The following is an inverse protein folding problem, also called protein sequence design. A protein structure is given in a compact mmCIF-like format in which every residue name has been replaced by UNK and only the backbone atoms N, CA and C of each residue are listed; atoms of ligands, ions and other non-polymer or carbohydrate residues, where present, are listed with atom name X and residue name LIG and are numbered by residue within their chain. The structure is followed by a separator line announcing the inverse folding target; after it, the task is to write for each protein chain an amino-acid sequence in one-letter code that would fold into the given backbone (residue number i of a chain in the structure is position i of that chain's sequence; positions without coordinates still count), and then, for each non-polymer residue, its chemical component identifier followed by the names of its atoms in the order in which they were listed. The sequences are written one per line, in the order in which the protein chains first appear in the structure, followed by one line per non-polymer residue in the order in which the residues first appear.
data_IF_159130332775
#
_entry.id   IF_159130332775
#
_cell.length_a   1.000
_cell.length_b   1.000
_cell.length_c   1.000
_cell.angle_alpha   90.00
_cell.angle_beta   90.00
_cell.angle_gamma   90.00
#
_symmetry.space_group_name_H-M   'P 1'
#
loop_
_entity.id
_entity.type
_entity.pdbx_description
1 polymer ?
#
# COMPACT_ATOMS: atom_id res chain seq x y z
N UNK A 1 24.14 28.95 -73.58
CA UNK A 1 25.56 29.38 -73.53
C UNK A 1 26.44 28.71 -72.23
N UNK A 2 25.78 27.78 -72.16
CA UNK A 2 26.12 26.39 -70.78
C UNK A 2 26.45 27.06 -69.36
N UNK A 3 26.21 28.49 -69.08
CA UNK A 3 25.89 29.12 -67.57
C UNK A 3 25.30 28.69 -66.50
N UNK A 4 25.26 28.80 -65.27
CA UNK A 4 24.63 27.99 -64.07
C UNK A 4 24.39 29.15 -63.61
N UNK A 5 23.02 29.04 -63.12
CA UNK A 5 22.66 30.33 -62.19
C UNK A 5 22.18 29.65 -61.21
N UNK A 6 22.50 30.22 -59.91
CA UNK A 6 22.05 30.26 -58.71
C UNK A 6 20.80 30.82 -57.69
N UNK A 7 19.92 31.88 -58.15
CA UNK A 7 19.48 32.85 -57.71
C UNK A 7 18.10 33.01 -58.86
N UNK A 8 16.71 33.24 -58.53
CA UNK A 8 15.85 33.86 -59.20
C UNK A 8 15.98 35.25 -60.09
N UNK A 9 15.34 34.83 -60.99
CA UNK A 9 15.36 36.63 -62.10
C UNK A 9 14.96 36.45 -63.20
N UNK A 10 15.22 37.74 -63.67
CA UNK A 10 14.93 38.11 -65.52
C UNK A 10 16.80 37.68 -65.72
N UNK A 11 16.62 37.11 -66.93
CA UNK A 11 18.80 36.49 -67.11
C UNK A 11 18.37 36.92 -68.64
N UNK A 12 19.51 37.22 -69.26
CA UNK A 12 19.46 37.64 -70.52
C UNK A 12 20.68 36.67 -70.72
N UNK A 13 20.33 36.14 -71.76
CA UNK A 13 21.38 34.64 -72.75
C UNK A 13 21.35 34.97 -73.72
N UNK A 14 22.52 34.91 -74.21
CA UNK A 14 22.75 35.27 -76.05
C UNK A 14 23.68 33.98 -76.48
N UNK A 15 23.09 33.36 -77.81
CA UNK A 15 23.03 32.85 -78.60
C UNK A 15 23.11 33.08 -79.79
N UNK A 16 24.19 32.44 -80.39
CA UNK A 16 24.45 32.51 -81.61
C UNK A 16 23.08 31.46 -82.70
N UNK A 17 22.59 32.26 -83.43
CA UNK A 17 21.36 31.74 -84.75
C UNK A 17 22.27 31.04 -85.41
N UNK A 18 21.31 30.27 -86.32
CA UNK A 18 21.49 29.44 -87.38
C UNK A 18 22.44 30.55 -88.57
N UNK A 19 22.60 31.79 -88.59
CA UNK A 19 23.02 32.32 -89.69
C UNK A 19 24.33 33.31 -89.30
N UNK A 20 24.69 32.69 -88.09
CA UNK A 20 25.96 33.55 -87.22
C UNK A 20 25.92 34.87 -86.03
N UNK A 21 24.53 35.30 -86.14
CA UNK A 21 24.32 36.60 -85.71
C UNK A 21 23.55 36.34 -84.05
N UNK A 22 23.99 37.10 -83.15
CA UNK A 22 23.27 36.85 -82.00
C UNK A 22 21.75 36.67 -81.76
N UNK A 23 21.47 35.67 -80.70
CA UNK A 23 19.98 35.16 -80.45
C UNK A 23 19.96 36.00 -79.28
N UNK A 24 19.18 36.99 -78.59
CA UNK A 24 19.00 37.08 -77.24
C UNK A 24 17.64 36.06 -76.49
N UNK A 25 18.01 36.02 -75.64
CA UNK A 25 16.75 34.80 -74.74
C UNK A 25 16.51 35.43 -73.30
N UNK A 26 15.60 35.73 -73.04
CA UNK A 26 15.07 36.31 -71.92
C UNK A 26 14.49 35.34 -71.23
N UNK A 27 15.23 34.97 -70.42
CA UNK A 27 14.77 34.02 -69.52
C UNK A 27 14.18 34.20 -67.79
N UNK A 28 12.95 33.64 -67.89
CA UNK A 28 12.55 34.17 -66.22
C UNK A 28 12.83 32.95 -65.13
N UNK A 29 14.03 32.82 -64.39
CA UNK A 29 14.21 31.92 -63.74
C UNK A 29 13.86 32.14 -62.29
N UNK A 30 13.26 31.03 -61.72
CA UNK A 30 12.76 30.79 -60.58
C UNK A 30 13.86 29.84 -59.95
N UNK A 31 14.31 30.20 -59.45
CA UNK A 31 15.08 29.29 -58.24
C UNK A 31 14.60 28.26 -57.12
N UNK A 32 14.00 27.09 -56.96
CA UNK A 32 13.73 27.21 -55.79
C UNK A 32 14.57 26.58 -54.36
N UNK A 33 14.92 26.38 -53.12
CA UNK A 33 16.12 26.26 -52.35
C UNK A 33 15.10 24.97 -51.66
N UNK A 34 16.14 24.40 -50.93
CA UNK A 34 16.26 23.53 -50.01
C UNK A 34 16.25 24.09 -48.69
N UNK A 35 15.53 24.13 -47.98
CA UNK A 35 15.26 24.24 -46.23
C UNK A 35 16.10 23.26 -45.39
N UNK A 36 16.54 24.10 -43.66
CA UNK A 36 17.26 22.96 -43.39
C UNK A 36 16.26 23.86 -41.91
N UNK A 37 16.14 23.00 -40.88
CA UNK A 37 15.89 22.32 -39.20
C UNK A 37 16.37 21.84 -38.69
N UNK A 38 16.38 22.37 -37.36
CA UNK A 38 16.84 21.40 -36.57
C UNK A 38 15.73 21.54 -35.07
N UNK A 39 15.64 20.03 -34.69
CA UNK A 39 14.60 19.84 -33.68
C UNK A 39 14.83 18.74 -32.21
N UNK A 40 14.80 18.88 -31.31
CA UNK A 40 14.86 18.28 -30.26
C UNK A 40 13.81 17.54 -29.03
N UNK A 41 12.78 16.56 -29.67
CA UNK A 41 12.16 15.79 -29.13
C UNK A 41 12.76 14.90 -28.24
N UNK A 42 11.62 15.20 -26.78
CA UNK A 42 11.66 14.01 -26.14
C UNK A 42 10.64 13.28 -25.76
N UNK A 43 10.30 12.18 -25.91
CA UNK A 43 9.24 11.00 -26.11
C UNK A 43 9.37 9.74 -25.40
N UNK A 44 8.05 9.30 -25.26
CA UNK A 44 8.18 7.77 -24.63
C UNK A 44 7.76 7.03 -25.72
N UNK A 45 8.71 5.89 -25.19
CA UNK A 45 9.00 4.31 -26.43
C UNK A 45 8.96 4.59 -28.22
N UNK A 46 7.86 5.48 -28.38
CA UNK A 46 8.43 5.32 -30.53
C UNK A 46 8.43 7.09 -30.58
N UNK A 47 9.07 7.60 -31.35
CA UNK A 47 9.06 8.49 -32.23
C UNK A 47 8.39 8.68 -33.66
N UNK A 48 7.54 9.27 -33.81
CA UNK A 48 7.37 9.01 -35.40
C UNK A 48 8.01 10.49 -36.35
N UNK A 49 8.67 10.87 -37.27
CA UNK A 49 9.42 11.21 -37.61
C UNK A 49 8.38 12.37 -38.74
N UNK A 50 8.34 13.19 -39.00
CA UNK A 50 7.77 14.29 -39.98
C UNK A 50 7.31 13.49 -41.59
N UNK A 51 8.43 12.69 -41.79
CA UNK A 51 8.44 11.86 -43.09
C UNK A 51 7.45 10.31 -42.99
N UNK A 52 6.95 10.19 -41.67
CA UNK A 52 6.92 9.25 -40.79
C UNK A 52 6.94 8.20 -40.52
N UNK A 53 8.39 7.80 -40.47
CA UNK A 53 9.40 7.03 -39.94
C UNK A 53 9.12 6.68 -38.45
N UNK A 54 8.93 5.41 -37.78
CA UNK A 54 8.93 5.26 -36.55
C UNK A 54 10.81 4.79 -36.14
N UNK A 55 10.86 5.84 -35.22
CA UNK A 55 11.84 5.20 -34.07
C UNK A 55 11.92 4.87 -32.86
N UNK A 56 12.61 3.99 -32.27
CA UNK A 56 12.48 3.24 -30.96
C UNK A 56 13.44 3.45 -30.24
N UNK A 57 14.41 4.18 -30.41
CA UNK A 57 16.16 4.46 -30.01
C UNK A 57 16.65 6.04 -30.03
N UNK A 58 16.66 6.56 -28.35
CA UNK A 58 17.61 7.91 -29.25
C UNK A 58 18.82 7.82 -30.08
N UNK A 59 18.84 9.20 -30.67
CA UNK A 59 20.05 9.19 -31.56
C UNK A 59 19.69 10.23 -32.30
N UNK A 60 20.84 11.04 -33.11
CA UNK A 60 20.65 11.89 -34.47
C UNK A 60 19.97 10.96 -35.67
N UNK A 61 19.18 12.10 -36.22
CA UNK A 61 18.44 11.20 -37.39
C UNK A 61 18.28 12.41 -38.59
N UNK A 62 18.68 12.11 -39.27
CA UNK A 62 18.25 13.10 -40.75
C UNK A 62 17.04 13.00 -41.70
N UNK A 63 15.84 13.32 -41.41
CA UNK A 63 14.58 13.13 -42.11
C UNK A 63 14.55 14.29 -43.11
N UNK A 64 13.74 14.12 -44.09
CA UNK A 64 13.76 14.39 -45.21
C UNK A 64 12.33 14.55 -45.72
N UNK A 65 11.48 15.68 -45.76
CA UNK A 65 10.33 16.28 -46.34
C UNK A 65 10.45 17.21 -47.44
N UNK A 66 9.12 16.63 -48.18
CA UNK A 66 8.99 18.08 -49.16
C UNK A 66 8.78 19.81 -48.74
N UNK A 67 9.37 20.43 -49.09
CA UNK A 67 8.81 21.87 -48.45
C UNK A 67 7.66 22.26 -49.31
N UNK A 68 6.93 23.70 -48.82
CA UNK A 68 6.21 24.04 -49.51
C UNK A 68 6.25 24.87 -50.95
N UNK A 69 8.18 24.97 -51.68
CA UNK A 69 8.33 25.41 -52.73
C UNK A 69 8.43 24.07 -53.62
N UNK A 70 8.13 22.81 -52.91
CA UNK A 70 8.33 21.26 -53.61
C UNK A 70 9.99 20.57 -53.87
N UNK A 71 11.03 21.62 -53.11
CA UNK A 71 12.09 20.89 -52.84
C UNK A 71 12.51 19.97 -51.09
N UNK A 72 13.79 20.10 -51.33
CA UNK A 72 14.18 18.99 -49.93
C UNK A 72 13.74 19.56 -49.04
N UNK A 73 13.37 19.68 -47.67
CA UNK A 73 13.21 20.06 -46.53
C UNK A 73 14.20 19.16 -45.64
N UNK A 74 15.86 19.30 -45.16
CA UNK A 74 16.47 17.96 -44.56
C UNK A 74 16.23 18.55 -42.77
N UNK A 75 15.56 17.92 -42.26
CA UNK A 75 15.43 18.28 -40.92
C UNK A 75 16.63 17.18 -39.47
N UNK A 76 17.34 17.97 -38.90
CA UNK A 76 17.91 17.27 -38.04
C UNK A 76 17.21 17.22 -36.69
N UNK A 77 17.35 15.84 -36.14
CA UNK A 77 16.30 15.44 -35.17
C UNK A 77 17.45 14.57 -34.26
N UNK A 78 17.85 15.18 -32.88
CA UNK A 78 17.49 14.89 -31.66
C UNK A 78 17.19 14.41 -30.78
N UNK A 79 17.01 13.58 -31.32
CA UNK A 79 15.78 12.49 -30.32
C UNK A 79 16.30 11.49 -29.65
N UNK A 80 15.52 12.16 -28.18
CA UNK A 80 15.93 11.75 -27.00
C UNK A 80 14.40 10.57 -26.52
N UNK A 81 14.51 8.95 -26.72
CA UNK A 81 13.07 8.22 -26.51
C UNK A 81 14.20 7.96 -25.19
N UNK A 82 12.70 7.71 -24.31
CA UNK A 82 12.47 7.37 -22.72
C UNK A 82 11.91 6.01 -23.12
N UNK A 83 11.85 5.19 -21.96
CA UNK A 83 11.32 4.25 -22.11
C UNK A 83 10.10 3.88 -21.03
N UNK A 84 8.88 3.55 -21.14
CA UNK A 84 7.75 2.88 -19.93
C UNK A 84 8.55 1.99 -19.10
N UNK A 85 8.04 1.37 -18.38
CA UNK A 85 8.14 0.93 -17.22
C UNK A 85 7.64 -0.11 -16.10
N UNK A 86 6.98 -1.53 -16.16
CA UNK A 86 6.39 -1.95 -15.81
C UNK A 86 6.72 -2.54 -14.21
N UNK A 87 6.07 -3.10 -13.26
CA UNK A 87 6.28 -3.56 -11.84
C UNK A 87 4.86 -4.30 -11.51
N UNK A 88 5.58 -5.42 -10.95
CA UNK A 88 4.36 -6.48 -9.68
C UNK A 88 5.06 -6.24 -8.79
N UNK A 89 4.16 -6.20 -8.05
CA UNK A 89 3.87 -5.76 -6.57
C UNK A 89 2.72 -6.96 -6.17
N UNK A 90 3.34 -7.48 -4.57
CA UNK A 90 2.22 -8.08 -3.57
C UNK A 90 2.27 -7.33 -2.58
N UNK A 91 0.38 -6.98 -2.14
CA UNK A 91 0.18 -6.20 -0.84
C UNK A 91 -1.30 -7.16 -0.29
N UNK A 92 -0.86 -6.68 0.64
CA UNK A 92 -2.21 -7.11 1.58
C UNK A 92 -2.18 -5.87 2.74
N UNK A 93 -3.31 -5.87 2.88
CA UNK A 93 -4.18 -4.49 3.60
C UNK A 93 -5.56 -5.16 4.24
N UNK A 94 -5.76 -4.11 5.32
CA UNK A 94 -7.04 -4.14 6.05
C UNK A 94 -7.65 -3.55 5.47
N UNK A 95 -8.85 -3.94 5.02
CA UNK A 95 -10.30 -3.15 4.42
C UNK A 95 -9.89 -2.61 3.38
N UNK A 96 -9.23 -1.56 3.15
CA UNK A 96 -8.96 -0.81 2.26
C UNK A 96 -7.61 -0.83 1.88
N UNK A 97 -6.83 -0.44 0.48
CA UNK A 97 -5.85 -0.11 0.12
C UNK A 97 -5.43 1.07 -1.19
N UNK A 98 -4.68 1.67 -0.68
CA UNK A 98 -4.26 3.30 -1.62
C UNK A 98 -3.50 2.94 -2.33
N UNK A 99 -3.75 2.74 -3.74
CA UNK A 99 -2.85 2.23 -4.91
C UNK A 99 -1.59 3.77 -4.99
N UNK A 100 -0.37 3.65 -5.60
CA UNK A 100 0.46 4.80 -6.09
C UNK A 100 -0.23 5.85 -6.59
N UNK A 101 -1.50 5.00 -7.45
CA UNK A 101 -1.99 6.29 -8.41
C UNK A 101 -3.46 6.91 -7.75
N UNK A 102 -3.50 6.99 -6.17
CA UNK A 102 -4.81 7.12 -5.21
C UNK A 102 -5.58 6.15 -5.45
N UNK A 103 -5.89 5.59 -6.34
CA UNK A 103 -7.00 4.99 -6.21
C UNK A 103 -7.29 3.83 -5.19
N UNK A 104 -8.76 3.75 -4.61
CA UNK A 104 -8.41 3.38 -2.95
C UNK A 104 -9.51 1.78 -3.79
N UNK A 105 -8.41 0.70 -3.06
CA UNK A 105 -9.43 -0.80 -2.91
C UNK A 105 -10.00 -1.43 -2.37
N UNK A 106 -11.08 -1.71 -1.84
CA UNK A 106 -11.30 -2.74 -0.86
C UNK A 106 -11.69 -4.01 -1.31
N UNK A 107 -11.35 -4.53 -2.33
CA UNK A 107 -11.35 -5.60 -2.88
C UNK A 107 -10.22 -6.60 -2.85
N UNK A 108 -10.36 -7.72 -2.74
CA UNK A 108 -8.85 -8.53 -3.31
C UNK A 108 -8.94 -8.58 -5.06
N UNK A 109 -7.72 -8.44 -5.65
CA UNK A 109 -7.61 -9.55 -6.81
C UNK A 109 -6.26 -8.53 -7.47
N UNK A 110 -6.43 -8.81 -8.80
CA UNK A 110 -4.92 -7.93 -9.92
C UNK A 110 -5.55 -6.58 -9.77
N UNK A 111 -5.04 -5.59 -9.50
CA UNK A 111 -5.29 -4.12 -9.63
C UNK A 111 -4.49 -3.59 -10.54
N UNK A 112 -4.39 -2.41 -11.12
CA UNK A 112 -3.56 -1.79 -12.27
C UNK A 112 -3.40 -0.26 -11.58
N UNK A 113 -2.29 0.47 -11.47
CA UNK A 113 -1.78 1.35 -11.43
C UNK A 113 -0.93 1.86 -12.39
N UNK A 114 -1.07 3.36 -12.65
CA UNK A 114 -0.03 3.92 -13.68
C UNK A 114 0.37 4.96 -13.07
N UNK A 115 1.48 5.43 -12.81
CA UNK A 115 2.48 6.95 -12.20
C UNK A 115 3.73 6.80 -13.28
N UNK A 116 3.87 8.47 -13.62
CA UNK A 116 5.30 8.79 -14.33
C UNK A 116 6.29 8.37 -13.63
N UNK A 117 7.59 7.17 -14.29
CA UNK A 117 8.32 7.18 -14.36
C UNK A 117 9.34 8.04 -13.73
N UNK A 118 10.76 8.30 -13.05
CA UNK A 118 11.58 9.23 -13.43
C UNK A 118 12.00 9.69 -14.57
N UNK A 119 11.91 8.96 -16.01
CA UNK A 119 11.96 10.22 -17.09
C UNK A 119 11.01 10.54 -17.29
N UNK A 120 9.80 10.62 -16.78
CA UNK A 120 8.11 11.14 -17.17
C UNK A 120 7.80 9.88 -18.00
N UNK A 121 7.88 9.28 -18.20
CA UNK A 121 7.02 8.33 -19.20
C UNK A 121 6.54 7.00 -17.83
N UNK A 122 5.13 6.66 -18.37
CA UNK A 122 4.14 5.86 -17.92
C UNK A 122 4.93 4.51 -17.10
N UNK A 123 4.84 4.36 -16.01
CA UNK A 123 5.06 3.03 -15.73
C UNK A 123 4.08 2.26 -14.62
N UNK A 124 3.83 1.37 -15.50
CA UNK A 124 2.30 0.27 -15.32
C UNK A 124 2.87 -0.70 -13.96
N UNK A 125 2.24 -0.26 -12.91
CA UNK A 125 2.38 -1.86 -11.58
C UNK A 125 1.26 -2.39 -11.76
N UNK A 126 1.41 -3.99 -11.61
CA UNK A 126 0.23 -4.91 -11.48
C UNK A 126 0.78 -4.96 -9.77
N UNK A 127 -0.96 -4.60 -9.16
CA UNK A 127 -0.75 -5.10 -7.42
C UNK A 127 -1.39 -6.47 -7.75
N UNK A 128 -0.90 -7.18 -7.19
CA UNK A 128 -1.58 -8.56 -6.63
C UNK A 128 -2.25 -8.46 -5.25
N UNK A 129 -3.33 -8.08 -4.96
CA UNK A 129 -3.84 -7.35 -4.04
C UNK A 129 -4.79 -8.39 -2.74
N UNK A 130 -4.18 -8.36 -1.69
CA UNK A 130 -5.40 -9.07 -0.84
C UNK A 130 -5.59 -8.36 0.28
N UNK A 131 -7.35 -8.10 0.36
CA UNK A 131 -7.25 -7.33 1.68
C UNK A 131 -8.28 -8.46 2.59
N UNK A 132 -7.91 -8.08 3.55
CA UNK A 132 -8.33 -8.50 4.94
C UNK A 132 -9.62 -7.60 5.30
N UNK A 133 -10.33 -8.09 6.42
CA UNK A 133 -11.22 -7.09 6.90
C UNK A 133 -10.99 -7.67 9.11
N UNK A 134 -11.14 -6.23 8.93
CA UNK A 134 -11.18 -6.74 10.72
C UNK A 134 -12.44 -7.06 11.12
N UNK A 135 -12.42 -7.59 12.49
CA UNK A 135 -13.51 -8.50 12.87
C UNK A 135 -14.14 -7.69 14.30
N UNK A 136 -15.20 -7.88 14.87
CA UNK A 136 -15.42 -7.55 15.87
C UNK A 136 -16.41 -8.71 16.40
N UNK A 137 -16.34 -8.98 17.83
CA UNK A 137 -17.03 -10.24 18.73
C UNK A 137 -17.60 -9.71 20.43
N UNK A 138 -18.46 -10.04 20.55
CA UNK A 138 -18.89 -9.50 21.97
C UNK A 138 -18.90 -10.66 22.87
N UNK A 139 -18.07 -10.76 24.11
CA UNK A 139 -18.18 -12.13 25.10
C UNK A 139 -19.01 -11.49 26.01
N UNK A 140 -19.35 -12.45 26.95
CA UNK A 140 -20.04 -12.25 28.41
C UNK A 140 -18.46 -13.14 29.04
N UNK A 141 -18.05 -12.87 30.36
CA UNK A 141 -17.48 -13.31 30.71
C UNK A 141 -17.61 -13.22 32.39
N UNK A 142 -17.42 -14.41 33.00
CA UNK A 142 -17.31 -14.23 34.55
C UNK A 142 -15.64 -14.55 35.04
N UNK A 143 -15.28 -14.01 36.25
CA UNK A 143 -13.91 -14.58 36.41
C UNK A 143 -13.88 -14.11 38.59
N UNK A 144 -12.77 -14.45 39.26
CA UNK A 144 -12.97 -14.75 40.18
C UNK A 144 -11.74 -13.74 40.77
N UNK A 145 -11.68 -12.57 40.86
CA UNK A 145 -10.90 -11.90 41.70
C UNK A 145 -9.96 -10.80 40.33
N UNK A 146 -9.42 -11.90 39.04
CA UNK A 146 -8.93 -10.99 38.00
C UNK A 146 -9.63 -11.58 36.58
N UNK A 147 -9.68 -11.26 35.99
CA UNK A 147 -9.48 -11.39 34.42
C UNK A 147 -8.43 -11.35 33.67
N UNK A 148 -7.75 -11.99 32.61
CA UNK A 148 -6.91 -12.08 31.78
C UNK A 148 -6.99 -12.10 30.57
N UNK A 149 -7.21 -10.99 30.00
CA UNK A 149 -7.68 -10.37 28.32
C UNK A 149 -7.26 -11.41 27.01
N UNK A 150 -7.63 -10.96 26.09
CA UNK A 150 -6.97 -12.38 25.07
C UNK A 150 -5.72 -11.21 24.65
N UNK A 151 -5.63 -10.07 24.70
CA UNK A 151 -4.85 -9.18 24.53
C UNK A 151 -3.54 -9.20 25.97
N UNK A 152 -3.66 -9.51 26.54
CA UNK A 152 -2.62 -10.37 28.07
C UNK A 152 -3.05 -8.80 28.87
N UNK A 153 -3.79 -8.16 29.00
CA UNK A 153 -4.47 -7.15 30.09
C UNK A 153 -4.89 -7.90 30.97
N UNK A 154 -4.78 -7.32 31.82
CA UNK A 154 -5.40 -7.56 33.20
C UNK A 154 -6.08 -6.55 33.91
N UNK A 155 -7.44 -7.16 34.25
CA UNK A 155 -8.55 -6.85 34.75
C UNK A 155 -9.05 -7.26 36.17
N UNK A 156 -9.09 -6.53 36.93
CA UNK A 156 -9.95 -6.66 38.33
C UNK A 156 -11.18 -6.07 39.01
N UNK A 157 -11.59 -5.02 37.60
CA UNK A 157 -13.06 -4.85 38.13
C UNK A 157 -14.05 -4.74 36.84
N UNK A 158 -15.20 -5.43 37.20
CA UNK A 158 -16.26 -5.79 36.49
C UNK A 158 -16.14 -4.05 35.46
N UNK A 159 -17.00 -4.19 33.80
CA UNK A 159 -17.37 -3.29 33.01
C UNK A 159 -17.27 -3.63 32.03
N UNK A 160 -17.24 -3.19 30.98
CA UNK A 160 -17.38 -3.54 29.39
C UNK A 160 -15.83 -2.99 28.86
N UNK A 161 -15.13 -3.88 29.04
CA UNK A 161 -13.63 -3.75 28.65
C UNK A 161 -13.38 -4.38 27.10
N UNK A 162 -12.45 -3.69 26.41
CA UNK A 162 -12.02 -4.13 24.92
C UNK A 162 -10.66 -4.74 24.95
N UNK A 163 -10.50 -5.77 24.15
CA UNK A 163 -9.32 -6.11 23.96
C UNK A 163 -9.05 -6.37 22.31
N UNK A 164 -7.57 -6.20 21.73
CA UNK A 164 -7.89 -6.32 19.89
C UNK A 164 -6.42 -7.64 19.68
N UNK A 165 -6.98 -8.11 19.43
CA UNK A 165 -6.01 -9.26 18.57
C UNK A 165 -5.96 -9.37 17.29
N UNK A 166 -4.64 -10.02 16.44
CA UNK A 166 -4.84 -10.13 15.04
C UNK A 166 -5.65 -11.05 14.78
N UNK A 167 -6.45 -11.24 14.05
CA UNK A 167 -7.00 -12.46 12.89
C UNK A 167 -6.37 -12.90 12.25
N UNK A 168 -6.86 -14.11 11.78
CA UNK A 168 -6.46 -15.39 10.65
C UNK A 168 -5.88 -14.39 9.30
N UNK A 169 -6.54 -13.55 8.95
CA UNK A 169 -5.59 -12.26 7.99
C UNK A 169 -4.88 -11.58 8.52
N UNK A 170 -4.12 -11.17 9.57
CA UNK A 170 -3.43 -10.26 9.97
C UNK A 170 -3.84 -8.79 10.40
N UNK A 171 -5.29 -9.16 9.84
CA UNK A 171 -6.16 -7.53 11.01
C UNK A 171 -6.81 -7.59 12.06
N UNK A 172 -6.98 -6.77 12.37
CA UNK A 172 -7.74 -6.27 13.74
C UNK A 172 -8.83 -7.27 13.98
N UNK A 173 -9.05 -8.10 15.34
CA UNK A 173 -10.50 -8.17 15.46
C UNK A 173 -10.28 -7.91 17.12
N UNK A 174 -11.49 -7.22 17.30
CA UNK A 174 -12.03 -6.68 18.49
C UNK A 174 -12.57 -7.20 19.47
N UNK A 175 -12.56 -7.43 20.16
CA UNK A 175 -13.35 -8.34 21.68
C UNK A 175 -13.65 -7.35 22.39
N UNK A 176 -15.26 -7.32 22.78
CA UNK A 176 -16.31 -6.36 23.38
C UNK A 176 -16.40 -7.23 24.85
N UNK A 177 -15.99 -7.12 25.46
CA UNK A 177 -15.80 -8.60 26.99
C UNK A 177 -16.61 -7.45 27.88
N UNK A 178 -17.92 -7.97 28.15
CA UNK A 178 -18.80 -8.16 28.97
C UNK A 178 -18.50 -8.41 30.19
N UNK A 179 -17.57 -8.23 31.28
CA UNK A 179 -16.74 -8.55 32.60
C UNK A 179 -17.70 -8.17 33.70
N UNK A 180 -17.76 -9.39 34.37
CA UNK A 180 -17.82 -9.66 35.61
C UNK A 180 -17.44 -10.52 36.91
N UNK A 181 -16.16 -9.55 37.39
CA UNK A 181 -15.79 -10.22 38.32
C UNK A 181 -16.12 -10.06 39.86
N UNK A 182 -16.15 -11.19 40.31
CA UNK A 182 -16.94 -11.51 41.40
C UNK A 182 -15.32 -11.72 42.58
N UNK A 183 -16.07 -11.26 44.02
CA UNK A 183 -14.65 -11.49 44.73
C UNK A 183 -14.73 -12.74 45.27
N UNK A 184 -13.78 -13.29 46.08
CA UNK A 184 -13.22 -14.28 46.66
C UNK A 184 -13.36 -13.94 48.13
N UNK A 185 -13.97 -14.56 49.23
CA UNK A 185 -13.88 -14.14 50.74
C UNK A 185 -12.63 -15.24 51.45
N UNK A 186 -12.20 -14.28 52.13
CA UNK A 186 -11.51 -14.71 53.60
C UNK A 186 -11.88 -14.42 54.52
N UNK A 187 -12.58 -15.46 55.71
CA UNK A 187 -13.04 -14.95 56.99
C UNK A 187 -11.88 -16.03 57.54
N UNK A 188 -11.84 -15.31 58.67
CA UNK A 188 -10.33 -16.31 60.05
C UNK A 188 -11.75 -16.11 61.51
N UNK A 189 -12.13 -17.55 62.13
CA UNK A 189 -12.15 -17.31 63.41
C UNK A 189 -11.15 -18.52 64.01
N UNK A 190 -11.76 -17.93 65.62
CA UNK A 190 -11.18 -19.00 66.32
C UNK A 190 -12.10 -19.68 66.89
N UNK A 191 -12.06 -21.06 67.29
CA UNK A 191 -12.72 -22.27 67.65
C UNK A 191 -12.20 -22.47 69.01
N UNK A 192 -12.58 -22.28 70.11
CA UNK A 192 -12.57 -23.11 71.67
C UNK A 192 -13.21 -24.04 71.98
N UNK A 193 -12.52 -25.39 71.89
CA UNK A 193 -13.38 -25.94 72.23
C UNK A 193 -12.25 -27.30 73.01
N UNK A 194 -13.46 -28.25 73.94
CA UNK A 194 -12.35 -29.15 75.10
C UNK A 194 -12.02 -30.22 74.28
N UNK A 195 -10.71 -30.89 75.34
CA UNK A 195 -10.20 -32.09 74.95
C UNK A 195 -11.09 -33.59 74.41
N UNK A 196 -10.90 -33.89 73.52
CA UNK A 196 -11.82 -34.84 72.88
C UNK A 196 -12.73 -34.24 71.90
N UNK A 197 -13.26 -33.15 72.32
CA UNK A 197 -14.13 -32.54 71.07
C UNK A 197 -14.11 -32.99 69.45
N UNK A 198 -15.05 -32.44 68.88
CA UNK A 198 -14.40 -32.17 67.23
C UNK A 198 -15.34 -31.16 67.18
N UNK A 199 -14.50 -30.44 65.72
CA UNK A 199 -14.97 -29.60 64.81
C UNK A 199 -15.33 -29.87 63.56
N UNK A 200 -16.20 -29.33 62.80
CA UNK A 200 -16.90 -29.95 61.41
C UNK A 200 -16.88 -28.67 60.76
N UNK A 201 -15.91 -29.01 59.45
CA UNK A 201 -16.57 -27.80 58.46
C UNK A 201 -16.18 -28.19 57.44
N UNK A 202 -17.21 -27.92 56.14
CA UNK A 202 -16.77 -28.46 55.10
C UNK A 202 -16.92 -30.66 54.68
N UNK A 203 -17.65 -31.00 55.67
CA UNK A 203 -17.02 -32.66 55.80
C UNK A 203 -15.59 -32.81 56.27
N UNK A 204 -15.02 -31.85 56.89
CA UNK A 204 -13.41 -32.10 57.27
C UNK A 204 -13.66 -31.98 58.76
N UNK A 205 -12.86 -33.07 59.66
CA UNK A 205 -12.83 -33.17 61.08
C UNK A 205 -11.68 -33.05 61.93
N UNK A 206 -11.51 -31.84 62.66
CA UNK A 206 -10.50 -31.28 63.05
C UNK A 206 -10.83 -31.84 64.63
N UNK A 207 -10.16 -32.01 65.64
CA UNK A 207 -9.85 -32.55 66.33
C UNK A 207 -8.87 -32.33 67.35
N UNK A 208 -7.96 -31.30 66.67
CA UNK A 208 -6.60 -31.18 67.54
C UNK A 208 -6.27 -29.70 67.68
N UNK A 209 -5.79 -29.00 68.12
CA UNK A 209 -5.18 -27.55 68.52
C UNK A 209 -4.32 -27.37 67.10
N UNK A 210 -4.57 -26.03 66.35
CA UNK A 210 -3.81 -25.76 65.21
C UNK A 210 -4.71 -24.90 64.16
N UNK A 211 -3.70 -24.19 63.25
CA UNK A 211 -5.25 -23.25 62.04
C UNK A 211 -4.91 -24.35 61.19
N UNK A 212 -6.35 -24.23 60.44
CA UNK A 212 -6.75 -25.00 59.19
C UNK A 212 -7.07 -24.13 58.63
N UNK A 213 -7.28 -24.83 56.79
CA UNK A 213 -8.31 -23.72 56.20
C UNK A 213 -8.93 -24.95 55.17
N UNK A 214 -9.96 -24.03 54.95
CA UNK A 214 -11.31 -24.87 54.03
C UNK A 214 -11.44 -23.83 52.86
N UNK A 215 -11.81 -24.46 51.82
CA UNK A 215 -12.33 -23.53 50.72
C UNK A 215 -13.61 -24.07 50.52
N UNK A 216 -14.22 -23.27 50.15
CA UNK A 216 -15.65 -23.33 50.34
C UNK A 216 -15.91 -22.22 48.84
N UNK A 217 -17.08 -22.70 48.24
CA UNK A 217 -17.73 -22.03 46.57
C UNK A 217 -18.63 -20.68 47.39
N UNK A 218 -18.44 -19.15 47.13
CA UNK A 218 -19.47 -18.33 47.06
C UNK A 218 -20.55 -18.45 46.45
N UNK A 219 -21.50 -17.98 46.42
CA UNK A 219 -22.90 -17.80 45.61
C UNK A 219 -22.28 -17.42 43.78
N UNK A 220 -21.45 -17.21 44.07
CA UNK A 220 -20.81 -16.56 42.48
C UNK A 220 -20.07 -17.75 41.88
N UNK A 221 -19.21 -18.44 43.17
CA UNK A 221 -18.55 -19.57 42.50
C UNK A 221 -17.00 -19.12 42.51
N UNK A 222 -16.90 -18.62 43.53
CA UNK A 222 -15.16 -17.95 44.00
C UNK A 222 -15.29 -18.55 45.05
N UNK A 223 -13.86 -18.83 44.98
CA UNK A 223 -13.49 -19.14 46.48
C UNK A 223 -13.89 -18.53 47.57
N UNK A 224 -14.21 -19.09 49.02
CA UNK A 224 -14.29 -18.20 50.41
C UNK A 224 -13.58 -19.52 50.82
N UNK A 225 -12.37 -18.73 51.28
CA UNK A 225 -11.20 -19.49 52.20
C UNK A 225 -12.04 -18.58 53.87
N UNK A 226 -12.23 -20.44 54.44
CA UNK A 226 -12.15 -20.17 56.48
C UNK A 226 -10.94 -20.45 56.96
N UNK A 227 -10.29 -19.08 57.18
CA UNK A 227 -9.35 -19.92 58.22
C UNK A 227 -10.11 -20.54 59.76
N UNK A 228 -9.91 -21.24 59.98
CA UNK A 228 -10.02 -21.56 61.37
C UNK A 228 -8.80 -21.97 62.45
N UNK A 229 -8.90 -21.18 63.90
CA UNK A 229 -7.47 -21.41 64.58
C UNK A 229 -8.64 -22.01 65.59
N UNK A 230 -8.45 -23.16 65.72
CA UNK A 230 -8.86 -24.33 66.94
C UNK A 230 -7.93 -24.20 68.30
N UNK A 231 -8.23 -23.68 69.60
CA UNK A 231 -7.47 -23.70 70.70
C UNK A 231 -8.57 -24.69 71.66
N UNK A 232 -7.63 -25.31 72.10
CA UNK A 232 -8.29 -26.26 73.83
C UNK A 232 -7.76 -25.60 74.52
N UNK A 233 -8.95 -26.01 75.80
CA UNK A 233 -9.84 -25.23 76.83
C UNK A 233 -9.70 -26.24 77.49
N UNK A 234 -8.98 -26.18 78.84
CA UNK A 234 -8.96 -26.65 79.99
C UNK A 234 -10.47 -25.79 80.75
N UNK A 235 -10.78 -26.90 81.23
CA UNK A 235 -12.32 -26.52 82.29
C UNK A 235 -11.48 -26.81 83.95
N UNK A 236 -11.29 -25.92 84.56
CA UNK A 236 -10.77 -26.08 85.94
C UNK A 236 -10.91 -26.92 86.77
#
# INVERSE_FOLDING_TARGET
SGKIYYDSGLIMDTIANKAGCDSIITIHLTVKKTTTAEISPTVCDTYTSPSGKIYYDSGLIMDTIANKAGCDSIITIHLQVNKSSAATIFVSSCDAYMAPDGHIYTDSGIKKAVIPNKAGCDSTILIHLEIGKNTEKTINVMACDAYIAPDGIRYTDSGIKTAIIPNKAGCDSTIIIHLTINQGSHTYQTINMLEGDKYFINGHKYDKEGIYQDTLLTKNGCDSVITTEIKLIMIP
#
